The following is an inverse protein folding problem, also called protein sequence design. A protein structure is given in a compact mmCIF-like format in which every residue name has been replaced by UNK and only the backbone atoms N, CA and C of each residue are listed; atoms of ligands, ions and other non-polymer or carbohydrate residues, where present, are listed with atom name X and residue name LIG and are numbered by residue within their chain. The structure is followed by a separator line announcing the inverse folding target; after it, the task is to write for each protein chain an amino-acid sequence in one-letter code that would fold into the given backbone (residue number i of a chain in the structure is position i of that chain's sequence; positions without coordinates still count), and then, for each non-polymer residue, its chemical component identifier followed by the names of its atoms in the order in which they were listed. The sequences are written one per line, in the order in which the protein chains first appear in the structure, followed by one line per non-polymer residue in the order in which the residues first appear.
data_IF_497551367238
#
_entry.id   IF_497551367238
#
_cell.length_a   1.000
_cell.length_b   1.000
_cell.length_c   1.000
_cell.angle_alpha   90.00
_cell.angle_beta   90.00
_cell.angle_gamma   90.00
#
_symmetry.space_group_name_H-M   'P 1'
#
loop_
_entity.id
_entity.type
_entity.pdbx_description
1 polymer ?
#
# COMPACT_ATOMS: atom_id res chain seq x y z
N UNK A 1 -24.37 4.59 -41.21
CA UNK A 1 -22.63 4.80 -41.03
C UNK A 1 -22.96 4.82 -39.69
N UNK A 2 -22.93 3.51 -38.81
CA UNK A 2 -22.56 3.52 -37.50
C UNK A 2 -21.84 4.07 -36.73
N UNK A 3 -21.54 5.65 -36.08
CA UNK A 3 -20.32 6.27 -35.25
C UNK A 3 -20.12 4.55 -34.78
N UNK A 4 -18.64 4.11 -34.89
CA UNK A 4 -18.23 3.66 -33.97
C UNK A 4 -18.20 3.77 -32.59
N UNK A 5 -18.55 2.65 -31.98
CA UNK A 5 -18.97 3.47 -30.53
C UNK A 5 -17.49 2.56 -30.03
N UNK A 6 -16.54 3.89 -29.29
CA UNK A 6 -15.14 3.68 -29.04
C UNK A 6 -15.32 3.68 -27.75
N UNK A 7 -16.42 2.79 -27.14
CA UNK A 7 -15.94 1.87 -25.83
C UNK A 7 -15.10 0.40 -25.84
N UNK A 8 -13.74 1.09 -26.42
CA UNK A 8 -12.72 0.26 -25.87
C UNK A 8 -12.97 -0.34 -24.77
N UNK A 9 -13.47 -1.76 -24.15
CA UNK A 9 -13.51 -2.52 -23.25
C UNK A 9 -12.70 -1.70 -21.83
N UNK A 10 -12.95 -1.48 -21.04
CA UNK A 10 -11.61 -1.14 -19.87
C UNK A 10 -10.77 -1.90 -20.02
N UNK A 11 -9.57 -2.18 -19.99
CA UNK A 11 -8.57 -2.72 -20.30
C UNK A 11 -8.72 -3.96 -18.88
N UNK A 12 -9.00 -4.75 -19.36
CA UNK A 12 -8.94 -6.48 -18.25
C UNK A 12 -8.02 -5.84 -17.67
N UNK A 13 -8.55 -6.59 -16.05
CA UNK A 13 -7.55 -6.40 -15.21
C UNK A 13 -6.27 -7.06 -14.50
N UNK A 14 -6.57 -7.93 -15.49
CA UNK A 14 -5.36 -8.88 -15.28
C UNK A 14 -4.41 -8.59 -16.68
N UNK A 15 -4.20 -8.04 -17.72
CA UNK A 15 -3.69 -7.21 -18.48
C UNK A 15 -3.05 -5.90 -18.07
N UNK A 16 -2.18 -6.31 -16.92
CA UNK A 16 -1.44 -4.52 -16.80
C UNK A 16 -0.61 -4.63 -18.29
N UNK A 17 -0.69 -3.37 -19.32
CA UNK A 17 0.50 -3.15 -20.36
C UNK A 17 1.57 -3.91 -20.19
N UNK A 18 2.35 -3.96 -20.96
CA UNK A 18 3.94 -4.49 -20.37
C UNK A 18 4.59 -3.12 -20.13
N UNK A 19 4.40 -2.14 -20.30
CA UNK A 19 4.87 -1.05 -20.02
C UNK A 19 4.81 -0.48 -18.67
N UNK A 20 3.12 -1.11 -17.80
CA UNK A 20 3.14 -0.66 -16.30
C UNK A 20 3.67 -2.38 -15.94
N UNK A 21 4.29 -3.13 -16.45
CA UNK A 21 4.69 -3.83 -15.73
C UNK A 21 6.04 -3.83 -15.22
N UNK A 22 6.46 -2.83 -16.37
CA UNK A 22 8.49 -2.90 -16.49
C UNK A 22 8.61 -1.58 -15.37
N UNK A 23 7.42 -0.61 -15.37
CA UNK A 23 7.27 0.62 -14.17
C UNK A 23 7.38 -0.33 -12.80
N UNK A 24 6.51 -0.81 -12.63
CA UNK A 24 5.77 -2.11 -11.20
C UNK A 24 7.26 -2.51 -10.97
N UNK A 25 8.12 -3.27 -11.95
CA UNK A 25 8.88 -4.13 -11.39
C UNK A 25 10.19 -2.80 -11.13
N UNK A 26 10.55 -1.69 -12.03
CA UNK A 26 11.40 -0.25 -11.29
C UNK A 26 10.85 0.03 -10.11
N UNK A 27 9.69 0.18 -9.65
CA UNK A 27 9.15 0.71 -8.79
C UNK A 27 9.50 0.21 -7.55
N UNK A 28 9.29 -1.41 -7.54
CA UNK A 28 9.20 -2.09 -5.94
C UNK A 28 10.60 -2.27 -6.23
N UNK A 29 11.94 -2.73 -6.80
CA UNK A 29 13.31 -2.28 -6.76
C UNK A 29 13.60 -1.09 -6.21
N UNK A 30 13.30 0.01 -6.38
CA UNK A 30 13.24 1.39 -6.19
C UNK A 30 13.28 1.26 -4.29
N UNK A 31 11.69 0.85 -4.29
CA UNK A 31 11.50 0.68 -2.68
C UNK A 31 11.95 -0.40 -2.14
N UNK A 32 12.88 -1.59 -2.25
CA UNK A 32 13.23 -2.21 -1.81
C UNK A 32 14.59 -1.38 -1.28
N UNK A 33 14.93 -0.47 -2.27
CA UNK A 33 16.14 0.13 -1.86
C UNK A 33 16.74 1.39 -1.09
N UNK A 34 14.62 1.73 -0.44
CA UNK A 34 14.93 2.85 0.69
C UNK A 34 14.34 4.11 -0.12
N UNK A 35 14.12 4.35 -1.16
CA UNK A 35 13.44 5.02 -2.11
C UNK A 35 12.06 5.30 -1.96
N UNK A 36 11.29 6.23 -2.37
CA UNK A 36 10.36 6.50 -2.17
C UNK A 36 9.77 6.96 -3.33
N UNK A 37 8.63 6.14 -4.17
CA UNK A 37 7.97 6.07 -5.24
C UNK A 37 6.60 6.32 -5.07
N UNK A 38 5.64 7.47 -5.74
CA UNK A 38 4.66 7.93 -5.83
C UNK A 38 3.91 6.98 -6.67
N UNK A 39 2.37 6.51 -6.35
CA UNK A 39 1.77 5.65 -6.88
C UNK A 39 -0.07 5.87 -6.60
N UNK A 40 -0.52 4.95 -7.68
CA UNK A 40 -2.41 5.35 -7.76
C UNK A 40 -2.74 4.59 -6.20
N UNK A 41 -4.04 4.92 -5.80
CA UNK A 41 -4.79 4.53 -5.20
C UNK A 41 -6.28 4.66 -5.33
N UNK A 42 -7.25 4.40 -5.09
CA UNK A 42 -8.06 4.89 -5.30
C UNK A 42 -9.00 6.37 -5.10
N UNK A 43 -8.05 6.59 -4.35
CA UNK A 43 -8.28 8.13 -3.33
C UNK A 43 -7.73 9.21 -4.26
N UNK A 44 -6.36 9.02 -3.67
CA UNK A 44 -5.54 10.14 -3.68
C UNK A 44 -3.97 9.53 -3.88
N UNK A 45 -3.16 10.31 -5.11
CA UNK A 45 -2.02 9.24 -5.38
C UNK A 45 -1.18 9.55 -3.40
N UNK A 46 -0.23 7.90 -3.93
CA UNK A 46 0.29 8.02 -2.29
C UNK A 46 1.56 8.12 -2.59
N UNK A 47 2.18 8.18 -1.43
CA UNK A 47 4.21 8.56 -1.76
C UNK A 47 4.29 7.62 -0.91
N UNK A 48 4.79 6.36 -0.95
CA UNK A 48 5.09 5.06 -0.27
C UNK A 48 6.69 4.81 -0.16
N UNK A 49 7.17 4.16 1.04
CA UNK A 49 8.39 3.88 0.88
C UNK A 49 8.43 1.72 1.63
N UNK A 50 9.48 1.62 1.60
CA UNK A 50 9.01 0.47 2.52
C UNK A 50 8.98 0.44 4.02
N UNK A 51 7.89 0.32 4.69
CA UNK A 51 6.98 0.37 5.81
C UNK A 51 8.43 -0.23 6.71
N UNK A 52 8.60 -1.41 6.52
CA UNK A 52 9.23 -1.97 7.42
C UNK A 52 10.99 -1.37 7.52
N UNK A 53 11.30 -0.50 7.08
CA UNK A 53 12.46 0.60 6.76
C UNK A 53 12.64 1.58 7.42
N UNK A 54 12.84 1.50 8.86
CA UNK A 54 12.93 2.69 9.66
C UNK A 54 13.71 4.09 8.87
N UNK A 55 14.32 3.78 8.59
CA UNK A 55 15.59 5.25 7.70
C UNK A 55 14.53 5.81 6.25
N UNK A 56 14.35 4.74 5.95
CA UNK A 56 12.86 5.02 4.31
C UNK A 56 12.14 5.54 5.07
N UNK A 57 11.57 5.11 6.19
CA UNK A 57 9.98 5.79 6.89
C UNK A 57 10.26 7.34 7.55
N UNK A 58 12.09 7.21 8.07
CA UNK A 58 12.56 8.49 8.57
C UNK A 58 12.28 9.58 7.23
N UNK A 59 13.14 9.67 6.12
CA UNK A 59 12.92 10.38 4.93
C UNK A 59 11.46 10.68 4.75
N UNK A 60 10.76 9.54 4.52
CA UNK A 60 9.56 10.33 4.07
C UNK A 60 8.82 11.54 5.05
N UNK A 61 9.25 11.07 6.01
CA UNK A 61 8.62 12.47 7.04
C UNK A 61 8.91 13.94 6.69
N UNK A 62 10.17 13.45 6.13
CA UNK A 62 11.10 14.36 5.86
C UNK A 62 10.49 15.03 4.46
N UNK A 63 10.57 14.51 3.77
CA UNK A 63 9.65 14.15 2.24
C UNK A 63 8.59 15.28 2.13
N UNK A 64 7.78 14.71 3.29
CA UNK A 64 6.26 15.34 2.71
C UNK A 64 6.41 16.51 4.19
N UNK A 65 7.43 16.56 4.79
CA UNK A 65 7.10 17.88 5.91
C UNK A 65 6.26 17.60 7.25
N UNK A 66 5.83 15.89 7.21
CA UNK A 66 4.81 15.55 7.87
C UNK A 66 5.55 15.43 9.30
N UNK A 67 4.64 16.26 10.73
CA UNK A 67 4.98 16.22 11.76
C UNK A 67 5.29 14.34 12.12
N UNK A 68 6.07 13.84 12.95
CA UNK A 68 6.11 12.23 13.35
C UNK A 68 5.09 12.35 14.26
N UNK A 69 4.77 12.97 15.15
CA UNK A 69 3.52 12.65 15.78
C UNK A 69 2.47 12.18 15.08
N UNK A 70 2.21 12.19 13.85
CA UNK A 70 1.33 12.29 12.80
C UNK A 70 1.57 10.72 11.99
N UNK A 71 1.08 9.77 13.08
CA UNK A 71 1.64 7.90 11.95
C UNK A 71 1.22 8.11 11.01
N UNK A 72 2.04 7.34 9.70
CA UNK A 72 1.86 6.92 8.73
C UNK A 72 0.48 5.55 8.38
N UNK A 73 -0.36 5.34 7.34
CA UNK A 73 -0.80 4.23 7.50
C UNK A 73 -0.10 3.62 6.45
N UNK A 74 -0.24 2.03 6.34
CA UNK A 74 0.47 1.01 5.64
C UNK A 74 -0.06 0.26 4.39
N UNK A 75 0.29 0.25 3.39
CA UNK A 75 -0.52 -0.18 2.10
C UNK A 75 0.21 -1.94 2.56
N UNK A 76 -1.23 -2.36 1.82
CA UNK A 76 -1.03 -4.20 1.79
C UNK A 76 -1.60 -4.77 0.78
N UNK A 77 -1.35 -6.10 -0.14
CA UNK A 77 -1.78 -6.09 -1.13
C UNK A 77 -3.11 -7.04 -1.49
N UNK A 78 -3.06 -7.74 0.37
CA UNK A 78 -4.24 -8.25 0.51
C UNK A 78 -4.10 -8.74 2.17
N UNK A 79 -4.82 -9.47 2.75
CA UNK A 79 -5.12 -10.20 4.20
C UNK A 79 -3.63 -11.05 3.98
N UNK A 80 -4.18 -11.79 3.23
CA UNK A 80 -3.05 -12.63 3.42
C UNK A 80 -1.23 -12.44 3.46
N UNK A 81 -0.91 -11.40 2.86
CA UNK A 81 0.43 -10.64 3.06
C UNK A 81 0.33 -9.67 4.55
N UNK A 82 -0.93 -9.56 4.85
CA UNK A 82 -1.06 -8.85 5.78
C UNK A 82 -0.41 -9.77 7.21
N UNK A 83 -1.32 -11.05 7.13
CA UNK A 83 -1.08 -12.03 8.04
C UNK A 83 0.42 -12.42 7.97
N UNK A 84 1.47 -11.88 7.23
CA UNK A 84 2.73 -12.17 7.65
C UNK A 84 3.06 -11.09 8.23
N UNK A 85 2.54 -10.03 8.66
CA UNK A 85 3.24 -8.95 9.41
C UNK A 85 2.41 -8.41 10.99
N UNK A 86 1.08 -9.27 11.17
CA UNK A 86 0.60 -9.18 12.24
C UNK A 86 -0.40 -10.12 12.37
N UNK A 87 -0.82 -10.29 13.48
CA UNK A 87 -1.50 -11.14 14.23
C UNK A 87 -3.27 -11.05 14.02
N UNK A 88 -3.98 -11.18 13.28
CA UNK A 88 -5.40 -11.02 13.67
C UNK A 88 -6.22 -11.50 14.51
N UNK A 89 -6.99 -11.14 15.31
CA UNK A 89 -8.56 -11.75 15.64
C UNK A 89 -9.38 -12.04 14.58
N UNK A 90 -10.47 -12.86 14.85
CA UNK A 90 -11.52 -13.44 13.96
C UNK A 90 -12.20 -12.10 13.82
N UNK A 91 -12.34 -11.92 14.76
CA UNK A 91 -13.23 -10.11 14.13
C UNK A 91 -12.70 -9.00 13.79
N UNK A 92 -11.52 -8.92 13.66
CA UNK A 92 -10.71 -8.18 12.55
C UNK A 92 -10.38 -9.32 11.42
N UNK A 93 -10.79 -10.15 11.02
CA UNK A 93 -10.69 -10.73 9.88
C UNK A 93 -11.91 -10.49 9.42
N UNK A 94 -13.20 -10.92 9.95
CA UNK A 94 -14.21 -10.83 9.65
C UNK A 94 -14.41 -9.27 8.90
N UNK A 95 -13.84 -8.23 9.62
CA UNK A 95 -14.02 -7.00 9.62
C UNK A 95 -13.25 -6.51 8.16
N UNK A 96 -12.14 -7.12 8.01
CA UNK A 96 -10.96 -6.89 7.12
C UNK A 96 -12.19 -7.48 5.32
N UNK A 97 -12.25 -8.49 5.45
CA UNK A 97 -12.86 -9.63 4.58
C UNK A 97 -13.77 -8.51 4.10
N UNK A 98 -14.82 -7.97 4.61
CA UNK A 98 -16.12 -7.63 4.67
C UNK A 98 -15.98 -5.76 3.48
N UNK A 99 -14.69 -5.11 4.07
CA UNK A 99 -14.96 -3.82 4.09
C UNK A 99 -13.45 -3.17 3.13
N UNK A 100 -12.45 -3.97 2.96
CA UNK A 100 -11.29 -3.63 2.17
C UNK A 100 -11.18 -5.13 1.37
N UNK A 101 -10.81 -4.99 -0.02
CA UNK A 101 -10.18 -3.68 -0.74
C UNK A 101 -11.17 -2.13 -0.49
N UNK A 102 -10.62 -0.73 -0.08
CA UNK A 102 -11.34 0.32 -0.07
C UNK A 102 -10.56 1.15 0.69
N UNK A 103 -11.52 2.48 0.89
CA UNK A 103 -11.02 3.49 1.46
C UNK A 103 -11.08 3.30 3.14
N UNK A 104 -10.98 2.40 3.67
CA UNK A 104 -10.86 2.69 5.10
C UNK A 104 -9.41 2.08 5.91
N UNK A 105 -9.13 2.58 6.69
CA UNK A 105 -7.65 2.48 7.20
C UNK A 105 -7.87 1.45 8.85
N UNK A 106 -7.65 0.85 8.84
CA UNK A 106 -7.76 -0.45 10.10
C UNK A 106 -6.68 -0.32 11.08
N UNK A 107 -6.68 0.12 12.46
CA UNK A 107 -6.18 0.12 13.23
C UNK A 107 -5.99 -1.12 13.60
N UNK A 108 -4.50 -2.18 13.84
CA UNK A 108 -4.35 -3.32 14.45
C UNK A 108 -2.70 -2.79 15.56
N UNK A 109 -2.75 -4.20 15.84
CA UNK A 109 -2.03 -3.96 17.06
C UNK A 109 -0.85 -4.75 16.36
N UNK A 110 0.42 -3.81 16.47
CA UNK A 110 1.85 -3.68 16.07
C UNK A 110 2.54 -5.08 16.63
N UNK A 111 3.30 -6.02 15.96
CA UNK A 111 3.63 -7.10 16.55
C UNK A 111 5.34 -7.04 15.76
N UNK A 112 5.41 -5.67 16.28
CA UNK A 112 6.95 -5.53 16.29
C UNK A 112 8.32 -5.47 14.55
N UNK A 113 7.05 -5.79 13.46
CA UNK A 113 7.50 -5.05 12.73
C UNK A 113 7.78 -4.29 12.08
N UNK A 114 6.90 -3.45 12.39
CA UNK A 114 7.15 -2.05 11.77
C UNK A 114 7.97 -1.27 12.70
N UNK A 115 8.42 -0.49 12.83
CA UNK A 115 8.93 0.86 13.35
C UNK A 115 8.70 1.78 14.17
N UNK A 116 9.23 1.71 15.03
CA UNK A 116 8.49 3.13 16.06
C UNK A 116 8.37 4.08 15.21
N UNK A 117 9.36 4.42 14.41
CA UNK A 117 9.05 5.89 13.64
C UNK A 117 7.68 6.21 12.93
N UNK A 118 7.55 5.10 12.21
CA UNK A 118 6.13 4.71 11.16
C UNK A 118 5.22 5.22 12.55
N UNK A 119 4.67 4.85 13.53
CA UNK A 119 3.52 5.03 14.51
C UNK A 119 3.47 6.09 15.55
N UNK A 120 4.59 6.77 15.78
CA UNK A 120 4.92 7.43 16.95
C UNK A 120 5.33 6.27 18.15
N UNK A 121 6.01 5.52 18.08
CA UNK A 121 6.00 4.54 19.21
C UNK A 121 4.95 3.76 19.34
N UNK A 122 3.41 4.04 18.88
CA UNK A 122 2.23 3.50 18.99
C UNK A 122 2.66 2.14 19.01
N UNK A 123 1.35 1.66 19.76
CA UNK A 123 1.05 -0.09 19.77
C UNK A 123 0.21 -0.34 18.76
N UNK A 124 -0.55 -0.08 18.10
CA UNK A 124 -1.12 0.32 16.84
C UNK A 124 -0.46 0.33 15.46
N UNK A 125 -1.02 0.13 14.27
CA UNK A 125 -0.44 0.36 13.24
C UNK A 125 -1.61 0.34 11.91
N UNK A 126 -1.82 1.49 11.39
CA UNK A 126 -3.23 1.69 10.85
C UNK A 126 -2.45 0.96 9.77
N UNK A 127 -3.59 0.12 9.05
CA UNK A 127 -3.26 -0.82 7.74
C UNK A 127 -4.98 -0.25 7.00
N UNK A 128 -4.30 -0.48 5.49
CA UNK A 128 -5.02 -0.31 4.37
C UNK A 128 -4.66 -1.48 2.99
N UNK A 129 -5.78 -1.72 2.22
CA UNK A 129 -5.74 -2.59 1.49
C UNK A 129 -6.49 -1.64 0.13
N UNK A 130 -5.67 -0.82 -0.57
CA UNK A 130 -5.67 -0.07 -1.79
C UNK A 130 -6.98 -1.04 -2.42
N UNK A 131 -8.15 -0.13 -3.17
CA UNK A 131 -9.03 -0.79 -4.16
C UNK A 131 -8.53 -0.20 -5.62
N UNK A 132 -7.29 -0.32 -5.96
CA UNK A 132 -6.36 -0.11 -6.79
C UNK A 132 -5.75 -1.51 -7.68
N UNK A 133 -5.70 -1.88 -8.91
CA UNK A 133 -4.54 -2.95 -9.25
C UNK A 133 -3.10 -2.57 -9.16
N UNK A 134 -3.05 -1.70 -9.32
CA UNK A 134 -1.66 -1.18 -9.64
C UNK A 134 -0.77 -0.72 -8.23
N UNK A 135 -1.45 -0.26 -7.51
CA UNK A 135 -1.09 -0.53 -5.93
C UNK A 135 -1.31 -1.62 -5.16
N UNK A 136 -1.93 -2.58 -4.93
CA UNK A 136 -1.85 -3.87 -5.21
C UNK A 136 -0.67 -4.52 -5.30
N UNK A 137 -0.36 -4.38 -6.97
CA UNK A 137 0.71 -5.21 -7.12
C UNK A 137 1.69 -4.67 -7.08
N UNK A 138 1.79 -3.59 -6.52
CA UNK A 138 3.05 -2.73 -6.18
C UNK A 138 3.66 -3.09 -4.84
N UNK A 139 2.50 -3.37 -3.70
CA UNK A 139 2.58 -4.00 -2.27
C UNK A 139 2.66 -5.35 -2.88
N UNK A 140 2.65 -6.01 -3.29
CA UNK A 140 2.75 -7.83 -3.54
C UNK A 140 4.01 -7.27 -3.61
N UNK A 141 4.76 -6.97 -4.85
CA UNK A 141 6.32 -7.24 -5.23
C UNK A 141 7.10 -6.53 -4.24
N UNK A 142 6.96 -5.55 -3.41
CA UNK A 142 7.77 -4.38 -2.43
C UNK A 142 7.64 -4.84 -1.35
N UNK A 143 6.79 -5.66 -0.97
CA UNK A 143 6.22 -5.59 0.71
C UNK A 143 5.45 -4.29 0.66
N UNK A 144 5.24 -4.22 2.42
CA UNK A 144 4.41 -3.43 2.70
C UNK A 144 4.58 -2.06 2.96
N UNK A 145 4.11 -1.44 2.42
CA UNK A 145 4.48 0.57 1.90
C UNK A 145 3.73 1.36 2.36
#
# INVERSE_FOLDING_TARGET
MSPADGSDPPPDADALAPAVDDALVAAATAIQQGAAVVYPTETVYGLGVDATDADAVARLFEIKGRPRSKPLSVGVADRDMLTQYVTLTDRETAFIDRFLPGPVTVLLDRDGVFPDVLVDGRATVGIRIPDNAVARELASRAGPI
#
